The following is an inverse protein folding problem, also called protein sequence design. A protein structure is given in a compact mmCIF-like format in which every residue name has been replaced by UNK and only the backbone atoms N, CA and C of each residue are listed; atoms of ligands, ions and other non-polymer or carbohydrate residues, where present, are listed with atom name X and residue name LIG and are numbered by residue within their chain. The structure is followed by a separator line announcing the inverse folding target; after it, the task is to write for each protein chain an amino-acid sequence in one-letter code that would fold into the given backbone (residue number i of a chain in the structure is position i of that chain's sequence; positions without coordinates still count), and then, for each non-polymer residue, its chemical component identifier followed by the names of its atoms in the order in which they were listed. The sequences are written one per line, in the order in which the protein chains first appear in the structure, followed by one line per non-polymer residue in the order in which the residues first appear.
data_IF_856698585428
#
_entry.id   IF_856698585428
#
_cell.length_a   1.000
_cell.length_b   1.000
_cell.length_c   1.000
_cell.angle_alpha   90.00
_cell.angle_beta   90.00
_cell.angle_gamma   90.00
#
_symmetry.space_group_name_H-M   'P 1'
#
loop_
_entity.id
_entity.type
_entity.pdbx_description
1 polymer ?
#
# COMPACT_ATOMS: atom_id res chain seq x y z
N UNK A 1 36.67 38.58 -28.25
CA UNK A 1 36.08 37.32 -28.18
C UNK A 1 35.80 36.45 -27.34
N UNK A 2 34.55 35.90 -27.61
CA UNK A 2 33.28 35.53 -26.42
C UNK A 2 34.64 34.48 -25.12
N UNK A 3 33.99 34.66 -23.72
CA UNK A 3 33.13 34.39 -22.93
C UNK A 3 34.04 33.34 -22.15
N UNK A 4 34.64 33.74 -21.01
CA UNK A 4 34.42 33.28 -19.81
C UNK A 4 33.11 32.61 -19.20
N UNK A 5 32.66 31.54 -19.64
CA UNK A 5 30.87 31.36 -18.82
C UNK A 5 31.48 30.47 -17.46
N UNK A 6 30.95 30.95 -16.43
CA UNK A 6 30.58 30.37 -15.54
C UNK A 6 31.49 29.50 -14.58
N UNK A 7 31.79 30.62 -13.19
CA UNK A 7 32.77 30.53 -12.26
C UNK A 7 32.07 30.83 -10.55
N UNK A 8 31.32 31.24 -11.20
CA UNK A 8 30.11 32.23 -10.20
C UNK A 8 29.08 31.68 -9.74
N UNK A 9 28.90 30.36 -9.80
CA UNK A 9 27.70 30.38 -8.94
C UNK A 9 28.15 30.06 -7.46
N UNK A 10 27.53 30.77 -6.66
CA UNK A 10 28.02 31.43 -5.39
C UNK A 10 27.65 30.31 -4.24
N UNK A 11 29.24 29.79 -3.56
CA UNK A 11 29.13 29.12 -2.10
C UNK A 11 28.26 29.29 -1.10
N UNK A 12 27.92 30.13 -1.23
CA UNK A 12 27.21 30.71 0.05
C UNK A 12 25.59 30.27 -0.53
N UNK A 13 25.53 30.25 -1.53
CA UNK A 13 23.86 30.01 -1.82
C UNK A 13 23.69 28.54 -1.89
N UNK A 14 25.14 28.00 -2.04
CA UNK A 14 24.92 26.27 -1.97
C UNK A 14 25.16 25.89 -0.61
N UNK A 15 25.71 26.66 0.68
CA UNK A 15 25.73 26.39 1.87
C UNK A 15 24.29 26.54 2.36
N UNK A 16 23.32 27.69 1.90
CA UNK A 16 22.16 28.22 2.62
C UNK A 16 21.03 27.06 2.21
N UNK A 17 21.46 26.31 0.92
CA UNK A 17 20.97 25.26 0.63
C UNK A 17 20.62 24.10 1.44
N UNK A 18 21.73 23.82 1.28
CA UNK A 18 22.44 22.70 2.53
C UNK A 18 21.87 22.59 3.89
N UNK A 19 22.26 24.04 4.22
CA UNK A 19 21.18 24.11 5.60
C UNK A 19 19.67 23.85 5.60
N UNK A 20 19.32 24.44 5.20
CA UNK A 20 17.72 24.12 4.11
C UNK A 20 17.41 22.39 4.34
N UNK A 21 17.89 22.25 3.39
CA UNK A 21 17.96 20.41 3.08
C UNK A 21 18.01 20.06 4.84
N UNK A 22 19.37 20.41 5.50
CA UNK A 22 19.74 19.71 6.84
C UNK A 22 18.18 19.71 7.81
N UNK A 23 17.59 21.18 7.97
CA UNK A 23 16.81 21.54 8.85
C UNK A 23 15.54 21.01 8.59
N UNK A 24 15.38 20.51 7.28
CA UNK A 24 14.13 19.77 6.61
C UNK A 24 14.05 18.52 6.73
N UNK A 25 15.16 17.84 6.97
CA UNK A 25 15.79 16.53 7.36
C UNK A 25 15.99 15.87 8.70
N UNK A 26 15.84 17.14 9.63
CA UNK A 26 15.57 16.99 11.06
C UNK A 26 14.12 16.85 11.30
N UNK A 27 13.59 18.01 10.93
CA UNK A 27 12.22 18.05 11.08
C UNK A 27 11.42 17.10 10.86
N UNK A 28 11.22 16.05 9.75
CA UNK A 28 10.91 15.13 9.24
C UNK A 28 11.22 14.06 10.00
N UNK A 29 12.48 13.50 10.75
CA UNK A 29 12.96 12.95 11.32
C UNK A 29 12.52 12.63 12.66
N UNK A 30 12.08 13.87 13.17
CA UNK A 30 11.28 14.57 14.40
C UNK A 30 9.76 14.33 14.28
N UNK A 31 9.32 14.56 13.09
CA UNK A 31 7.56 14.07 12.76
C UNK A 31 7.84 12.71 13.16
N UNK A 32 8.55 11.70 12.49
CA UNK A 32 8.40 10.26 12.39
C UNK A 32 8.84 9.71 13.62
N UNK A 33 9.07 10.09 14.68
CA UNK A 33 9.66 9.86 16.25
C UNK A 33 8.46 10.13 16.63
N UNK A 34 7.53 11.10 16.73
CA UNK A 34 6.51 11.54 17.37
C UNK A 34 5.45 10.45 17.32
N UNK A 35 5.43 9.69 15.74
CA UNK A 35 4.40 8.50 15.84
C UNK A 35 4.35 7.71 17.05
N UNK A 36 3.49 7.05 17.33
CA UNK A 36 2.89 6.50 18.74
C UNK A 36 1.88 6.10 18.37
N UNK A 37 1.62 4.26 18.97
CA UNK A 37 0.50 4.26 19.00
C UNK A 37 -1.08 5.02 19.52
N UNK A 38 -2.12 4.71 19.40
CA UNK A 38 -3.04 5.39 19.63
C UNK A 38 -4.85 5.26 19.18
N UNK A 39 -5.46 5.59 19.81
CA UNK A 39 -6.79 4.60 19.42
C UNK A 39 -7.51 5.61 18.60
N UNK A 40 -7.66 5.26 17.36
CA UNK A 40 -8.75 5.74 16.80
C UNK A 40 -9.87 6.73 17.28
N UNK A 41 -9.58 8.35 16.40
CA UNK A 41 -10.71 9.20 16.68
C UNK A 41 -10.51 9.56 18.32
N UNK A 42 -9.40 9.73 18.86
CA UNK A 42 -8.84 10.12 20.01
C UNK A 42 -8.06 11.59 19.78
N UNK A 43 -8.12 12.31 20.83
CA UNK A 43 -6.97 13.98 20.62
C UNK A 43 -5.75 13.60 19.87
N UNK A 44 -5.05 12.57 20.65
CA UNK A 44 -4.00 12.37 20.35
C UNK A 44 -3.78 11.98 18.57
N UNK A 45 -4.62 10.49 18.73
CA UNK A 45 -4.75 10.25 17.47
C UNK A 45 -5.37 11.61 15.72
N UNK A 46 -5.67 12.33 16.28
CA UNK A 46 -6.48 13.61 15.58
C UNK A 46 -5.21 14.50 15.45
N UNK A 47 -3.82 14.47 16.50
CA UNK A 47 -3.15 15.08 16.12
C UNK A 47 -1.58 14.44 15.16
N UNK A 48 -1.89 13.05 15.96
CA UNK A 48 -1.09 11.76 15.00
C UNK A 48 -1.31 12.07 13.41
N UNK A 49 -2.13 12.22 13.24
CA UNK A 49 -3.04 12.04 12.00
C UNK A 49 -2.29 13.48 10.92
N UNK A 50 -2.11 14.14 11.66
CA UNK A 50 -1.69 15.42 10.61
C UNK A 50 0.02 14.90 10.83
N UNK A 51 0.44 14.27 11.53
CA UNK A 51 2.06 13.86 11.59
C UNK A 51 2.65 13.11 10.47
N UNK A 52 1.34 12.17 10.33
CA UNK A 52 1.38 10.93 9.15
C UNK A 52 0.97 11.94 7.90
N UNK A 53 0.16 12.53 7.41
CA UNK A 53 -0.39 13.39 6.49
C UNK A 53 1.09 13.80 5.86
N UNK A 54 1.93 14.74 6.94
CA UNK A 54 2.98 15.67 6.27
C UNK A 54 4.08 14.20 6.03
N UNK A 55 3.86 13.28 6.97
CA UNK A 55 5.16 12.16 6.58
C UNK A 55 4.81 11.59 4.97
N UNK A 56 3.68 11.14 4.80
CA UNK A 56 2.97 10.42 3.82
C UNK A 56 3.42 11.19 2.50
N UNK A 57 2.78 12.60 2.57
CA UNK A 57 3.18 13.58 1.42
C UNK A 57 4.36 13.68 1.34
N UNK A 58 5.66 13.99 2.15
CA UNK A 58 6.64 13.52 1.56
C UNK A 58 7.56 12.62 0.81
N UNK A 59 6.64 11.32 1.43
CA UNK A 59 7.27 9.47 1.21
C UNK A 59 6.66 9.89 -0.22
N UNK A 60 5.53 10.20 -0.61
CA UNK A 60 5.24 10.31 -1.71
C UNK A 60 6.08 11.15 -3.05
N UNK A 61 5.96 12.15 -2.75
CA UNK A 61 7.16 13.14 -3.44
C UNK A 61 8.40 12.74 -3.88
N UNK A 62 9.10 12.01 -2.55
CA UNK A 62 10.20 11.14 -2.99
C UNK A 62 9.92 9.76 -3.78
N UNK A 63 8.68 9.32 -3.63
CA UNK A 63 8.98 8.42 -4.30
C UNK A 63 8.72 8.45 -6.13
N UNK A 64 8.17 9.66 -5.96
CA UNK A 64 8.07 9.65 -7.70
C UNK A 64 9.48 10.50 -8.50
N UNK A 65 10.48 11.02 -7.59
CA UNK A 65 11.90 10.77 -7.89
C UNK A 65 12.10 10.00 -8.96
N UNK A 66 12.59 10.45 -10.16
CA UNK A 66 13.33 9.57 -11.12
C UNK A 66 14.51 8.62 -10.24
N UNK A 67 14.13 7.23 -9.84
CA UNK A 67 15.46 6.47 -9.11
C UNK A 67 16.81 6.58 -10.44
N UNK A 68 18.12 7.42 -9.80
CA UNK A 68 19.41 7.20 -10.30
C UNK A 68 19.59 5.63 -10.06
N UNK A 69 19.57 5.08 -11.50
CA UNK A 69 20.11 3.67 -11.53
C UNK A 69 18.89 2.47 -10.88
N UNK A 70 19.03 1.19 -11.67
CA UNK A 70 17.99 0.04 -11.00
C UNK A 70 18.26 -0.79 -10.04
N UNK A 71 19.87 -0.11 -9.45
CA UNK A 71 20.16 -1.10 -8.41
C UNK A 71 20.65 -0.38 -7.29
N UNK A 72 20.34 0.95 -7.02
CA UNK A 72 20.40 1.49 -5.94
C UNK A 72 19.81 0.77 -4.27
N UNK A 73 20.27 0.51 -3.51
CA UNK A 73 19.74 0.34 -1.87
C UNK A 73 18.75 1.70 -1.39
N UNK A 74 17.95 1.23 -0.40
CA UNK A 74 17.27 2.31 0.02
C UNK A 74 18.10 3.16 0.80
N UNK A 75 19.53 2.45 0.83
CA UNK A 75 20.46 3.72 2.14
C UNK A 75 21.45 4.49 0.88
N UNK A 76 21.26 4.45 0.26
CA UNK A 76 21.95 5.15 -1.36
C UNK A 76 21.25 5.94 -1.97
N UNK A 77 19.43 5.92 -1.89
CA UNK A 77 18.45 6.81 -2.61
C UNK A 77 18.33 7.45 -1.55
N UNK A 78 17.56 8.65 -2.15
CA UNK A 78 16.78 10.02 -2.08
C UNK A 78 15.17 9.97 -1.44
N UNK A 79 15.70 8.28 -0.98
CA UNK A 79 14.28 8.58 -0.15
C UNK A 79 14.32 8.42 1.24
N UNK A 80 14.40 9.26 1.97
CA UNK A 80 14.83 9.95 3.37
C UNK A 80 13.53 9.46 4.11
N UNK A 81 12.45 9.74 4.04
CA UNK A 81 11.34 9.53 4.71
C UNK A 81 11.42 7.50 5.03
N UNK A 82 11.44 7.44 4.11
CA UNK A 82 11.17 5.81 4.18
C UNK A 82 12.41 5.33 5.16
N UNK A 83 14.06 5.79 4.77
CA UNK A 83 14.67 5.57 5.76
C UNK A 83 14.97 5.83 7.08
N UNK A 84 14.31 6.96 7.34
CA UNK A 84 13.98 7.19 8.66
C UNK A 84 12.66 6.69 9.30
N UNK A 85 11.82 6.02 8.35
CA UNK A 85 10.78 5.26 9.28
C UNK A 85 10.94 3.85 9.64
N UNK A 86 12.61 3.31 8.74
CA UNK A 86 12.91 1.92 9.00
C UNK A 86 14.15 2.03 10.29
N UNK A 87 14.71 3.39 10.18
CA UNK A 87 15.75 3.68 11.49
C UNK A 87 14.89 3.40 12.62
N UNK A 88 14.10 4.34 12.57
CA UNK A 88 13.10 4.54 13.89
C UNK A 88 12.15 3.80 14.29
N UNK A 89 12.20 2.35 13.36
CA UNK A 89 11.21 1.03 14.30
C UNK A 89 9.97 1.44 14.17
N UNK A 90 9.46 2.42 12.85
CA UNK A 90 8.31 3.05 12.71
C UNK A 90 7.31 1.89 11.62
N UNK A 91 7.95 1.20 11.01
CA UNK A 91 7.27 0.80 9.83
C UNK A 91 6.02 -0.39 10.59
N UNK A 92 6.29 -1.17 11.36
CA UNK A 92 5.40 -2.04 11.96
C UNK A 92 4.65 -1.52 13.03
N UNK A 93 4.97 -0.13 13.26
CA UNK A 93 3.83 0.78 14.24
C UNK A 93 2.76 1.45 12.98
N UNK A 94 3.13 1.78 11.98
CA UNK A 94 2.35 2.28 10.96
C UNK A 94 1.64 1.03 10.34
N UNK A 95 1.64 -0.06 10.31
CA UNK A 95 0.94 -1.50 9.92
C UNK A 95 -0.48 -1.73 11.36
N UNK A 96 0.31 -1.62 12.41
CA UNK A 96 -0.59 -2.13 13.22
C UNK A 96 -1.42 -0.83 13.52
N UNK A 97 -1.12 0.31 13.44
CA UNK A 97 -1.70 1.16 13.32
C UNK A 97 -3.14 1.25 12.50
N UNK A 98 -3.14 0.97 10.77
CA UNK A 98 -3.77 0.96 9.99
C UNK A 98 -4.86 -0.88 9.67
N UNK A 99 -4.11 -1.37 11.03
CA UNK A 99 -5.14 -2.85 10.92
C UNK A 99 -5.62 -2.94 12.06
N UNK A 100 -5.66 -1.80 13.36
CA UNK A 100 -6.51 -1.28 14.02
C UNK A 100 -7.62 -0.64 13.67
N UNK A 101 -7.18 0.87 12.97
CA UNK A 101 -7.92 1.57 12.02
C UNK A 101 -8.66 0.91 11.46
N UNK A 102 -8.74 -0.22 10.62
CA UNK A 102 -9.57 -0.70 10.00
C UNK A 102 -10.27 -2.08 10.30
N UNK A 103 -10.13 -2.73 11.74
CA UNK A 103 -11.11 -3.35 12.25
C UNK A 103 -11.96 -2.26 13.59
N UNK A 104 -11.31 -1.37 13.82
CA UNK A 104 -12.43 -0.67 14.48
C UNK A 104 -13.12 0.28 13.67
N UNK A 105 -12.82 0.48 12.43
CA UNK A 105 -13.69 1.11 11.32
C UNK A 105 -14.92 -0.24 11.26
N UNK A 106 -14.47 -1.27 10.71
CA UNK A 106 -15.34 -2.31 10.72
C UNK A 106 -16.63 -2.34 11.69
N UNK A 107 -16.40 -2.57 12.66
CA UNK A 107 -17.05 -2.17 14.27
C UNK A 107 -18.29 -1.33 14.04
N UNK A 108 -17.84 -0.42 13.50
CA UNK A 108 -18.57 0.82 13.88
C UNK A 108 -19.72 1.56 11.97
N UNK A 109 -20.29 0.49 12.08
CA UNK A 109 -21.35 0.86 10.61
C UNK A 109 -21.47 2.22 10.88
N UNK A 110 -21.36 3.33 10.20
CA UNK A 110 -22.21 5.16 10.11
C UNK A 110 -23.19 5.55 10.64
N UNK A 111 -22.96 5.16 12.25
CA UNK A 111 -23.89 5.88 13.19
C UNK A 111 -23.16 6.95 12.88
N UNK A 112 -24.05 7.81 11.95
CA UNK A 112 -24.23 9.39 12.92
C UNK A 112 -24.20 10.15 13.96
N UNK A 113 -25.07 9.44 14.65
CA UNK A 113 -24.50 9.49 16.54
C UNK A 113 -23.07 9.33 16.95
N UNK A 114 -22.48 8.76 16.72
CA UNK A 114 -21.35 8.16 17.36
C UNK A 114 -20.18 9.08 16.64
N UNK A 115 -20.41 9.78 15.16
CA UNK A 115 -19.50 10.93 14.89
C UNK A 115 -19.89 11.42 15.35
N UNK A 116 -20.61 12.03 16.17
CA UNK A 116 -21.03 12.93 16.73
C UNK A 116 -21.01 13.53 18.32
N UNK A 117 -20.14 12.20 18.46
CA UNK A 117 -20.20 11.84 19.84
C UNK A 117 -18.66 11.69 20.01
N UNK A 118 -18.31 11.30 19.01
CA UNK A 118 -16.63 11.26 18.78
C UNK A 118 -15.93 12.57 18.46
N UNK A 119 -16.51 13.02 17.78
CA UNK A 119 -16.03 14.68 16.91
C UNK A 119 -16.14 15.37 18.36
N UNK A 120 -17.05 15.24 19.18
CA UNK A 120 -17.33 16.21 20.37
C UNK A 120 -16.13 15.92 21.40
N UNK A 121 -15.88 14.82 21.79
CA UNK A 121 -14.33 14.47 22.40
C UNK A 121 -13.61 14.72 22.04
N UNK A 122 -13.10 15.23 20.72
CA UNK A 122 -12.06 15.30 19.81
C UNK A 122 -12.21 17.08 19.78
N UNK A 123 -13.51 18.14 20.05
CA UNK A 123 -13.03 19.35 19.82
C UNK A 123 -13.26 20.04 18.11
N UNK A 124 -13.81 18.84 17.61
CA UNK A 124 -14.04 18.93 15.99
C UNK A 124 -15.52 19.07 15.58
N UNK A 125 -15.84 19.38 14.65
CA UNK A 125 -17.03 19.39 13.70
C UNK A 125 -16.92 17.69 13.51
N UNK A 126 -18.02 17.23 12.75
CA UNK A 126 -18.52 15.43 12.32
C UNK A 126 -17.61 15.62 10.99
N UNK A 127 -17.80 16.76 10.04
CA UNK A 127 -17.58 16.74 9.20
C UNK A 127 -15.88 16.90 8.98
N UNK A 128 -15.30 17.63 10.11
CA UNK A 128 -13.65 17.54 10.01
C UNK A 128 -13.27 16.29 10.22
N UNK A 129 -13.50 15.41 11.57
CA UNK A 129 -13.54 14.26 12.39
C UNK A 129 -13.29 13.39 10.67
N UNK A 130 -14.57 12.97 10.14
CA UNK A 130 -14.90 11.86 8.96
C UNK A 130 -13.75 12.46 7.86
N UNK A 131 -13.29 14.19 7.22
CA UNK A 131 -12.35 14.22 6.70
C UNK A 131 -10.93 13.77 7.37
N UNK A 132 -10.19 13.77 8.93
CA UNK A 132 -9.52 12.84 9.63
C UNK A 132 -9.25 11.62 9.33
N UNK A 133 -10.70 11.00 9.27
CA UNK A 133 -10.57 9.53 9.11
C UNK A 133 -9.96 9.15 7.42
N UNK A 134 -10.49 10.09 6.99
CA UNK A 134 -9.86 9.58 5.60
C UNK A 134 -8.52 10.03 5.62
N UNK A 135 -8.41 11.29 6.18
CA UNK A 135 -6.82 11.61 5.75
C UNK A 135 -5.84 10.82 6.41
N UNK A 136 -6.01 10.00 7.53
CA UNK A 136 -5.53 8.96 8.05
C UNK A 136 -5.72 7.58 6.90
N UNK A 137 -6.45 7.24 7.28
CA UNK A 137 -6.60 6.05 5.66
C UNK A 137 -5.59 6.28 5.01
N UNK A 138 -6.06 7.09 4.07
CA UNK A 138 -4.99 7.88 2.59
C UNK A 138 -3.50 8.08 2.84
N UNK A 139 -2.95 8.26 3.75
CA UNK A 139 -1.67 8.80 4.39
C UNK A 139 -1.21 7.87 4.91
N UNK A 140 -1.27 6.71 5.89
CA UNK A 140 -1.33 5.50 6.51
C UNK A 140 -0.70 4.63 5.09
N UNK A 141 -1.95 4.30 4.16
CA UNK A 141 -1.84 3.91 3.60
C UNK A 141 -0.77 3.90 2.59
N UNK A 142 -0.54 5.05 1.86
CA UNK A 142 0.69 6.00 0.90
C UNK A 142 1.92 5.59 1.61
N UNK A 143 2.30 5.61 2.80
CA UNK A 143 3.38 5.78 3.47
C UNK A 143 3.49 3.94 3.94
N UNK A 144 2.83 3.49 4.59
CA UNK A 144 3.46 1.54 3.82
C UNK A 144 3.34 1.47 2.61
N UNK A 145 2.65 1.20 1.54
CA UNK A 145 3.15 1.48 0.25
C UNK A 145 4.37 1.87 -0.05
N UNK A 146 4.94 3.19 -0.42
CA UNK A 146 6.14 3.33 -0.39
C UNK A 146 7.16 2.99 0.44
N UNK A 147 6.94 2.49 1.27
CA UNK A 147 7.98 1.64 2.31
C UNK A 147 8.06 0.32 1.82
N UNK A 148 7.22 -0.42 1.43
CA UNK A 148 6.73 -1.55 0.77
C UNK A 148 7.59 -2.05 -0.48
N UNK A 149 8.10 -0.75 -1.27
CA UNK A 149 8.62 -0.49 -2.59
C UNK A 149 9.98 -1.11 -2.47
N UNK A 150 10.80 -0.84 -1.58
CA UNK A 150 11.96 -1.22 -1.41
C UNK A 150 11.81 -2.94 -0.18
N UNK A 151 12.87 -3.73 -0.53
CA UNK A 151 13.50 -4.73 0.03
C UNK A 151 13.76 -5.20 1.19
N UNK A 152 14.32 -4.08 1.25
CA UNK A 152 14.75 -3.63 3.09
C UNK A 152 13.97 -3.42 4.13
N UNK A 153 13.08 -2.85 3.74
CA UNK A 153 11.43 -2.46 4.55
C UNK A 153 10.97 -4.08 4.49
N UNK A 154 10.66 -4.47 3.17
CA UNK A 154 9.72 -5.38 3.09
C UNK A 154 10.14 -7.03 3.95
N UNK A 155 11.87 -6.54 3.70
CA UNK A 155 12.52 -7.57 5.21
C UNK A 155 12.06 -7.60 6.75
N UNK A 156 11.87 -6.31 6.71
CA UNK A 156 12.08 -5.80 8.22
C UNK A 156 10.22 -5.96 8.85
N UNK A 157 9.56 -5.68 7.67
CA UNK A 157 7.86 -5.96 7.65
C UNK A 157 7.73 -7.28 8.53
N UNK A 158 6.67 -6.83 9.43
CA UNK A 158 5.94 -8.09 10.35
C UNK A 158 4.89 -8.84 8.75
N UNK A 159 5.51 -9.76 8.13
CA UNK A 159 4.69 -10.20 7.21
C UNK A 159 3.16 -10.86 7.81
N UNK A 160 2.94 -11.50 9.20
CA UNK A 160 1.59 -11.83 9.27
C UNK A 160 0.73 -10.99 9.63
N UNK A 161 1.19 -9.76 10.77
CA UNK A 161 0.47 -8.71 10.44
C UNK A 161 -0.12 -8.24 8.90
N UNK A 162 0.38 -7.67 8.32
CA UNK A 162 0.55 -7.53 7.09
C UNK A 162 -0.45 -8.47 6.32
N UNK A 163 -0.32 -9.39 6.23
CA UNK A 163 -0.96 -10.61 5.97
C UNK A 163 -2.68 -10.37 6.29
N UNK A 164 -2.31 -10.53 7.55
CA UNK A 164 -3.94 -10.73 8.25
C UNK A 164 -4.53 -8.82 7.82
N UNK A 165 -3.87 -7.91 8.02
CA UNK A 165 -4.52 -6.83 7.60
C UNK A 165 -5.36 -6.90 5.99
N UNK A 166 -4.34 -7.56 5.34
CA UNK A 166 -5.10 -7.59 3.74
C UNK A 166 -6.32 -8.01 3.42
N UNK A 167 -6.14 -9.52 4.41
CA UNK A 167 -7.11 -10.19 4.81
C UNK A 167 -8.34 -9.88 5.29
N UNK A 168 -8.59 -8.95 6.57
CA UNK A 168 -9.69 -8.20 7.23
C UNK A 168 -10.12 -7.07 6.30
N UNK A 169 -9.02 -6.46 5.30
CA UNK A 169 -9.64 -5.95 4.56
C UNK A 169 -10.47 -6.29 3.45
N UNK A 170 -10.41 -6.96 2.90
CA UNK A 170 -10.54 -7.85 1.56
C UNK A 170 -12.06 -8.66 1.85
N UNK A 171 -12.27 -9.28 2.99
CA UNK A 171 -13.12 -9.78 4.19
C UNK A 171 -13.94 -8.68 4.34
N UNK A 172 -13.69 -8.05 4.76
CA UNK A 172 -14.50 -6.68 5.22
C UNK A 172 -15.19 -6.06 3.77
N UNK A 173 -14.49 -5.63 2.49
CA UNK A 173 -15.26 -5.44 1.32
C UNK A 173 -16.01 -6.15 0.88
N UNK A 174 -15.95 -7.51 1.10
CA UNK A 174 -17.29 -8.23 0.40
C UNK A 174 -18.37 -8.59 0.86
N UNK A 175 -18.40 -8.19 2.42
CA UNK A 175 -19.57 -7.69 3.35
C UNK A 175 -20.00 -6.70 3.25
N UNK A 176 -19.82 -5.35 2.75
CA UNK A 176 -20.33 -4.77 2.44
C UNK A 176 -21.46 -4.72 1.25
N UNK A 177 -21.99 -5.77 0.81
CA UNK A 177 -23.11 -5.92 -0.32
C UNK A 177 -24.16 -5.50 0.03
N UNK A 178 -24.64 -4.01 -0.41
CA UNK A 178 -25.39 -3.23 -0.93
C UNK A 178 -26.02 -3.21 -2.44
N UNK A 179 -26.86 -4.19 -2.97
CA UNK A 179 -27.42 -4.44 -4.42
C UNK A 179 -27.07 -3.55 -5.32
N UNK A 180 -27.43 -2.32 -4.96
CA UNK A 180 -28.66 -1.00 -5.04
C UNK A 180 -27.50 -0.15 -5.48
N UNK A 181 -26.17 0.14 -4.88
CA UNK A 181 -25.30 1.23 -5.24
C UNK A 181 -23.91 0.63 -5.95
N UNK A 182 -23.75 0.54 -6.54
CA UNK A 182 -22.10 0.26 -6.69
C UNK A 182 -20.98 0.83 -6.19
N UNK A 183 -20.30 -0.01 -5.39
CA UNK A 183 -19.17 0.51 -4.39
C UNK A 183 -18.12 1.30 -5.33
N UNK A 184 -18.49 2.29 -4.72
CA UNK A 184 -17.13 3.08 -5.75
C UNK A 184 -15.90 2.88 -4.63
N UNK A 185 -15.02 2.03 -4.84
CA UNK A 185 -13.56 1.99 -4.06
C UNK A 185 -12.73 3.18 -4.80
N UNK A 186 -12.23 4.15 -4.27
CA UNK A 186 -11.51 4.99 -4.36
C UNK A 186 -9.64 4.68 -4.63
N UNK A 187 -9.10 4.81 -5.01
CA UNK A 187 -7.66 4.35 -5.27
C UNK A 187 -7.08 4.55 -4.16
N UNK A 188 -6.89 5.25 -3.40
CA UNK A 188 -6.55 5.93 -1.82
C UNK A 188 -6.99 5.23 -0.63
N UNK A 189 -8.52 4.00 -0.87
CA UNK A 189 -9.35 3.42 -0.18
C UNK A 189 -8.29 2.14 -0.10
N UNK A 190 -7.94 1.71 1.39
CA UNK A 190 -7.37 0.31 1.80
C UNK A 190 -7.99 -1.38 0.77
N UNK A 191 -9.07 -0.41 0.31
CA UNK A 191 -9.76 -2.20 -0.80
C UNK A 191 -8.71 -1.89 -2.01
N UNK A 192 -8.48 -0.94 -2.41
CA UNK A 192 -7.49 -0.58 -3.25
C UNK A 192 -5.90 -0.60 -3.37
N UNK A 193 -5.49 0.19 -2.23
CA UNK A 193 -4.00 0.02 -1.63
C UNK A 193 -3.40 -0.92 -0.84
N UNK A 194 -4.49 -2.41 -0.70
CA UNK A 194 -3.73 -3.42 -0.29
C UNK A 194 -3.85 -4.45 -1.69
N UNK A 195 -4.01 -4.28 -2.69
CA UNK A 195 -3.28 -5.15 -4.00
C UNK A 195 -1.98 -5.06 -3.85
N UNK A 196 -1.68 -2.96 -3.77
CA UNK A 196 -0.07 -2.74 -3.80
C UNK A 196 0.72 -3.44 -3.15
N UNK A 197 -0.07 -3.61 -1.56
CA UNK A 197 0.82 -4.45 -0.89
C UNK A 197 1.58 -5.88 -1.05
N UNK A 198 0.95 -6.44 -1.45
CA UNK A 198 1.16 -8.10 -1.86
C UNK A 198 1.64 -7.98 -2.90
N UNK A 199 1.83 -6.60 -3.88
CA UNK A 199 2.24 -7.23 -5.23
C UNK A 199 3.89 -6.24 -5.13
N UNK A 200 3.89 -6.03 -4.32
CA UNK A 200 5.07 -5.16 -3.81
C UNK A 200 5.87 -6.28 -3.02
N UNK A 201 5.41 -6.93 -2.21
CA UNK A 201 5.71 -7.70 -1.08
C UNK A 201 6.15 -9.04 -2.26
N UNK A 202 5.36 -9.61 -3.67
CA UNK A 202 5.56 -10.79 -4.40
C UNK A 202 6.96 -9.95 -5.18
N UNK A 203 6.98 -8.67 -5.38
CA UNK A 203 8.43 -7.98 -6.49
C UNK A 203 9.58 -8.63 -5.62
N UNK A 204 9.43 -9.24 -4.31
CA UNK A 204 10.59 -9.28 -3.29
C UNK A 204 10.48 -10.99 -2.79
N UNK A 205 10.40 -11.45 -3.69
CA UNK A 205 9.55 -12.62 -2.94
C UNK A 205 10.97 -13.79 -2.80
N UNK A 206 11.88 -13.32 -4.09
CA UNK A 206 13.37 -14.59 -4.05
C UNK A 206 14.35 -13.80 -2.63
N UNK A 207 14.10 -12.74 -2.38
CA UNK A 207 14.61 -12.02 -0.98
C UNK A 207 14.19 -11.90 0.15
N UNK A 208 12.51 -12.42 -0.01
CA UNK A 208 12.18 -12.97 1.39
C UNK A 208 12.25 -14.26 1.89
N UNK A 209 12.05 -15.04 0.75
CA UNK A 209 12.34 -16.30 0.95
C UNK A 209 10.82 -17.29 0.56
N UNK A 210 10.30 -17.69 -0.28
CA UNK A 210 9.15 -18.57 -0.22
C UNK A 210 8.21 -18.78 0.52
N UNK A 211 8.98 -19.46 1.23
CA UNK A 211 8.95 -20.91 2.27
C UNK A 211 8.29 -19.76 3.83
N UNK A 212 8.73 -18.98 3.54
CA UNK A 212 8.16 -17.69 5.00
C UNK A 212 7.15 -17.18 4.20
N UNK A 213 6.65 -16.55 3.31
CA UNK A 213 5.53 -16.04 2.17
C UNK A 213 4.29 -16.93 2.12
N UNK A 214 4.32 -17.61 1.63
CA UNK A 214 3.21 -18.86 0.70
C UNK A 214 2.62 -19.33 2.11
N UNK A 215 3.35 -20.20 2.92
CA UNK A 215 2.52 -20.27 4.01
C UNK A 215 1.34 -19.46 4.87
N UNK A 216 1.79 -17.58 4.39
CA UNK A 216 0.81 -16.62 5.45
C UNK A 216 -0.28 -16.42 4.30
N UNK A 217 0.04 -16.76 3.11
CA UNK A 217 -0.84 -16.17 1.63
C UNK A 217 -1.65 -17.82 1.57
N UNK A 218 -1.48 -19.01 1.89
CA UNK A 218 -2.37 -19.94 2.24
C UNK A 218 -3.17 -19.78 3.76
N UNK A 219 -2.56 -19.66 4.22
CA UNK A 219 -3.35 -18.89 5.97
C UNK A 219 -4.46 -18.16 6.36
N UNK A 220 -3.98 -17.02 5.14
CA UNK A 220 -5.01 -15.99 5.05
C UNK A 220 -5.95 -16.22 4.08
N UNK A 221 -6.00 -16.91 3.23
CA UNK A 221 -6.36 -17.30 1.92
C UNK A 221 -6.47 -15.77 0.49
N UNK A 222 -5.48 -15.51 0.36
CA UNK A 222 -5.14 -14.54 -0.15
C UNK A 222 -5.08 -14.37 -1.33
N UNK A 223 -5.01 -15.75 -2.10
CA UNK A 223 -5.28 -15.81 -3.51
C UNK A 223 -6.83 -16.09 -3.68
N UNK A 224 -7.76 -16.99 -3.29
CA UNK A 224 -8.98 -16.38 -3.31
C UNK A 224 -9.67 -15.07 -2.99
N UNK A 225 -8.84 -14.58 -1.85
CA UNK A 225 -9.78 -13.17 -2.01
C UNK A 225 -9.26 -12.26 -3.01
N UNK A 226 -8.25 -12.01 -3.44
CA UNK A 226 -8.03 -11.30 -4.26
C UNK A 226 -8.90 -11.38 -5.71
N UNK A 227 -8.64 -12.89 -5.98
CA UNK A 227 -9.31 -13.23 -7.62
C UNK A 227 -10.64 -12.98 -6.78
N UNK A 228 -11.79 -12.80 -5.88
CA UNK A 228 -13.46 -12.46 -5.97
C UNK A 228 -13.04 -10.97 -5.71
N UNK A 229 -11.95 -10.50 -5.21
CA UNK A 229 -12.33 -9.21 -5.24
C UNK A 229 -11.96 -8.28 -6.61
N UNK A 230 -11.11 -8.95 -7.12
CA UNK A 230 -10.70 -8.23 -8.71
C UNK A 230 -11.66 -8.59 -9.05
N UNK A 231 -12.61 -9.75 -9.31
CA UNK A 231 -14.05 -10.19 -10.08
C UNK A 231 -15.37 -9.57 -10.21
N UNK A 232 -15.09 -9.17 -8.85
CA UNK A 232 -16.47 -8.43 -8.70
C UNK A 232 -16.59 -6.50 -8.27
N UNK A 233 -14.98 -5.99 -8.20
CA UNK A 233 -14.91 -4.78 -8.42
C UNK A 233 -13.92 -4.13 -9.07
N UNK A 234 -13.95 -4.98 -10.30
CA UNK A 234 -12.90 -4.61 -11.53
C UNK A 234 -13.51 -3.09 -12.15
N UNK A 235 -14.66 -2.98 -12.36
CA UNK A 235 -15.14 -1.79 -12.57
C UNK A 235 -14.87 -0.44 -11.72
N UNK A 236 -15.11 -0.58 -10.49
CA UNK A 236 -14.49 0.26 -9.01
C UNK A 236 -13.24 0.12 -8.93
N UNK A 237 -12.41 -0.57 -9.06
CA UNK A 237 -10.80 -0.28 -9.18
C UNK A 237 -9.85 0.89 -10.35
N UNK A 238 -8.61 0.95 -10.04
CA UNK A 238 -8.15 1.95 -11.47
C UNK A 238 -7.18 0.88 -11.77
N UNK A 239 -7.30 0.81 -12.95
CA UNK A 239 -5.94 0.12 -14.04
C UNK A 239 -5.04 -0.47 -13.43
N UNK A 240 -4.05 0.59 -12.70
CA UNK A 240 -3.46 0.77 -11.19
C UNK A 240 -3.24 -0.37 -10.51
N UNK A 241 -4.34 -0.44 -10.00
CA UNK A 241 -4.89 -1.33 -8.47
C UNK A 241 -5.00 -3.06 -9.19
N UNK A 242 -5.86 -2.81 -10.37
CA UNK A 242 -6.30 -4.35 -10.93
C UNK A 242 -4.77 -4.97 -11.61
N UNK A 243 -3.92 -3.52 -11.87
CA UNK A 243 -2.52 -5.04 -11.86
C UNK A 243 -2.06 -4.69 -11.37
N UNK A 244 -1.92 -4.11 -9.92
CA UNK A 244 -0.91 -4.33 -8.67
C UNK A 244 -1.38 -6.37 -8.32
N UNK A 245 -2.70 -6.24 -8.26
CA UNK A 245 -3.59 -7.40 -7.99
C UNK A 245 -3.72 -8.65 -9.31
N UNK A 246 -3.35 -8.28 -10.53
CA UNK A 246 -2.74 -9.16 -11.32
C UNK A 246 -1.32 -9.69 -11.18
N UNK A 247 -0.59 -8.68 -11.02
CA UNK A 247 1.11 -9.13 -10.72
C UNK A 247 1.41 -10.05 -9.23
N UNK A 248 0.68 -9.60 -7.47
CA UNK A 248 0.78 -10.38 -7.07
C UNK A 248 0.18 -12.05 -7.39
N UNK A 249 -1.14 -11.58 -8.07
CA UNK A 249 -1.83 -13.49 -8.63
C UNK A 249 -0.56 -14.27 -9.54
N UNK A 250 -0.01 -13.10 -10.48
CA UNK A 250 0.81 -13.94 -11.36
C UNK A 250 2.46 -14.41 -10.86
N UNK A 251 2.88 -13.44 -9.54
CA UNK A 251 3.89 -14.32 -9.46
C UNK A 251 3.45 -15.10 -8.08
N UNK A 252 2.46 -15.27 -7.37
CA UNK A 252 1.99 -16.14 -6.71
C UNK A 252 1.72 -17.70 -7.30
N UNK A 253 1.27 -17.47 -8.73
CA UNK A 253 1.44 -18.87 -9.44
C UNK A 253 2.49 -19.43 -9.75
N UNK A 254 3.40 -18.89 -9.78
CA UNK A 254 4.71 -19.29 -10.50
C UNK A 254 5.74 -20.04 -9.43
N UNK A 255 5.66 -19.82 -8.14
CA UNK A 255 5.78 -20.00 -7.15
C UNK A 255 6.18 -22.06 -6.80
N UNK A 256 6.73 -22.16 -6.35
CA UNK A 256 7.20 -23.74 -6.31
C UNK A 256 5.58 -24.36 -4.93
N UNK A 257 5.36 -23.13 -4.15
CA UNK A 257 4.05 -23.99 -3.12
C UNK A 257 2.92 -23.91 -4.12
N UNK A 258 2.72 -22.62 -4.77
CA UNK A 258 1.29 -23.17 -5.61
C UNK A 258 1.89 -24.14 -6.56
N UNK A 259 2.66 -24.45 -7.45
CA UNK A 259 3.04 -25.83 -8.05
C UNK A 259 2.61 -26.96 -7.61
N UNK A 260 3.05 -27.33 -6.46
CA UNK A 260 2.82 -28.40 -5.57
C UNK A 260 1.42 -28.66 -5.02
N UNK A 261 0.58 -27.31 -4.29
CA UNK A 261 -0.26 -27.59 -3.76
C UNK A 261 -1.50 -26.69 -4.51
N UNK A 262 -2.00 -26.68 -6.05
CA UNK A 262 -2.91 -25.41 -6.51
C UNK A 262 -4.39 -25.51 -6.01
N UNK A 263 -4.65 -26.76 -5.34
CA UNK A 263 -5.94 -26.63 -5.11
C UNK A 263 -6.29 -25.93 -3.50
N UNK A 264 -5.22 -25.90 -2.32
CA UNK A 264 -5.26 -25.36 -1.80
C UNK A 264 -5.13 -23.83 -1.46
N UNK A 265 -4.33 -23.31 -2.60
CA UNK A 265 -4.66 -22.21 -2.86
C UNK A 265 -5.80 -21.53 -3.61
N UNK A 266 -6.14 -22.11 -4.67
CA UNK A 266 -7.27 -21.57 -5.67
C UNK A 266 -8.30 -22.95 -5.66
N UNK A 267 -9.19 -22.36 -4.98
CA UNK A 267 -10.59 -23.86 -4.68
C UNK A 267 -10.89 -23.65 -6.19
N UNK A 268 -11.79 -24.18 -6.89
CA UNK A 268 -12.62 -24.47 -7.52
C UNK A 268 -13.36 -23.46 -7.87
N UNK A 269 -13.94 -22.38 -7.18
CA UNK A 269 -15.13 -21.30 -7.34
C UNK A 269 -14.00 -20.17 -7.99
N UNK A 270 -12.75 -19.89 -7.60
CA UNK A 270 -11.97 -19.48 -7.31
C UNK A 270 -11.23 -18.95 -8.95
N UNK A 271 -11.06 -20.12 -9.42
CA UNK A 271 -10.52 -20.80 -10.80
C UNK A 271 -11.89 -20.66 -11.46
N UNK A 272 -13.43 -20.73 -11.42
CA UNK A 272 -14.32 -20.28 -12.14
C UNK A 272 -14.34 -18.30 -12.47
N UNK A 273 -14.00 -17.55 -11.30
CA UNK A 273 -14.14 -16.32 -11.15
C UNK A 273 -12.79 -15.74 -12.21
N UNK A 274 -11.81 -16.30 -12.60
CA UNK A 274 -10.23 -16.12 -12.48
C UNK A 274 -10.30 -16.49 -14.51
N UNK A 275 -10.99 -17.45 -14.91
CA UNK A 275 -11.89 -17.42 -16.18
C UNK A 275 -12.27 -15.99 -16.78
N UNK A 276 -13.19 -15.26 -15.93
CA UNK A 276 -13.85 -14.21 -16.85
C UNK A 276 -12.48 -13.32 -16.79
N UNK A 277 -11.43 -13.02 -16.24
CA UNK A 277 -10.54 -12.22 -16.13
C UNK A 277 -9.98 -11.32 -17.60
N UNK A 278 -10.18 -12.43 -18.27
CA UNK A 278 -9.77 -11.67 -19.78
C UNK A 278 -10.93 -10.67 -20.74
N UNK A 279 -12.18 -11.13 -20.51
CA UNK A 279 -13.19 -10.30 -20.67
C UNK A 279 -13.40 -8.69 -20.29
N UNK A 280 -12.72 -9.19 -18.53
CA UNK A 280 -13.29 -8.24 -17.48
C UNK A 280 -12.28 -7.15 -17.81
N UNK A 281 -10.56 -7.26 -17.85
CA UNK A 281 -9.78 -6.10 -17.61
C UNK A 281 -8.28 -6.94 -18.18
N UNK A 282 -8.20 -8.20 -18.21
CA UNK A 282 -6.82 -8.76 -18.63
C UNK A 282 -6.54 -8.39 -19.98
N UNK A 283 -7.80 -8.51 -20.96
CA UNK A 283 -7.20 -8.24 -22.53
C UNK A 283 -6.71 -6.77 -22.59
N UNK A 284 -6.99 -5.87 -21.83
CA UNK A 284 -6.59 -4.34 -22.53
C UNK A 284 -5.49 -4.34 -21.53
N UNK A 285 -5.26 -5.10 -20.37
CA UNK A 285 -4.52 -4.92 -19.53
C UNK A 285 -2.79 -5.69 -20.17
N UNK A 286 -2.95 -6.63 -20.73
CA UNK A 286 -1.54 -7.17 -21.27
C UNK A 286 -1.93 -6.73 -22.71
N UNK A 287 -2.23 -5.56 -22.79
CA UNK A 287 -1.91 -5.13 -24.60
C UNK A 287 -0.43 -4.61 -25.14
N UNK A 288 0.27 -4.59 -24.04
CA UNK A 288 1.85 -4.51 -24.40
C UNK A 288 2.70 -5.33 -24.07
N UNK A 289 4.08 -5.75 -24.57
CA UNK A 289 4.66 -7.16 -24.56
C UNK A 289 5.26 -6.91 -23.09
N UNK A 290 5.46 -5.88 -22.51
CA UNK A 290 6.17 -5.72 -21.25
C UNK A 290 4.89 -6.39 -20.15
N UNK A 291 3.64 -5.76 -20.38
CA UNK A 291 2.79 -6.44 -19.54
C UNK A 291 2.27 -8.18 -19.73
N UNK A 292 2.08 -8.37 -20.67
CA UNK A 292 2.45 -10.00 -21.29
C UNK A 292 3.24 -10.77 -20.86
N UNK A 293 4.38 -10.08 -20.67
CA UNK A 293 5.69 -10.84 -20.03
C UNK A 293 5.52 -11.08 -18.70
N UNK A 294 4.80 -10.27 -18.11
CA UNK A 294 5.12 -10.02 -16.17
C UNK A 294 3.84 -10.70 -15.80
N UNK A 295 3.22 -10.44 -16.74
CA UNK A 295 1.62 -11.07 -16.27
C UNK A 295 1.13 -12.97 -16.52
N UNK A 296 2.49 -13.15 -17.65
CA UNK A 296 2.11 -14.47 -18.54
C UNK A 296 1.86 -15.96 -17.33
N UNK A 297 2.53 -15.74 -16.11
CA UNK A 297 1.47 -16.91 -15.37
C UNK A 297 0.08 -17.20 -15.26
N UNK A 298 -0.30 -15.53 -15.06
CA UNK A 298 -1.84 -15.32 -14.55
C UNK A 298 -2.49 -15.72 -15.90
N UNK A 299 -1.51 -15.45 -17.25
CA UNK A 299 -2.51 -15.65 -18.35
C UNK A 299 -2.68 -17.11 -18.83
N UNK A 300 -1.58 -17.41 -18.51
CA UNK A 300 -1.20 -19.00 -18.77
C UNK A 300 -2.20 -19.94 -17.91
N UNK A 301 -2.71 -18.99 -16.79
CA UNK A 301 -3.87 -19.95 -15.50
C UNK A 301 -4.97 -19.71 -16.65
N UNK A 302 -5.44 -18.43 -16.93
CA UNK A 302 -7.04 -17.80 -17.45
C UNK A 302 -7.32 -18.91 -18.56
N UNK A 303 -6.21 -19.57 -19.18
CA UNK A 303 -6.43 -19.96 -20.42
C UNK A 303 -6.37 -21.66 -20.30
N UNK A 304 -5.83 -21.91 -18.90
CA UNK A 304 -6.09 -23.12 -18.89
C UNK A 304 -7.21 -23.51 -17.67
N UNK A 305 -7.88 -22.30 -16.96
CA UNK A 305 -9.28 -22.53 -15.59
C UNK A 305 -10.15 -23.08 -16.94
#
# INVERSE_FOLDING_TARGET
MFGRKNAYEQPAEAEAVEDVSKKLAADLRKNIRRLEACVPASKTWVANTDVVAHVANVALMEHRLPTKAADHTLWEGEQLTVRFVLEEGKLNLCLRLMHEFKRWSAERPSQSQWLETAAAECNLAPDALKQKLAVFEHSMGALIRCSLAHVEAAQTTDLSELTSLVHDVLVGTAAVVDAQNPVQIGDKAQEAVVLHYLASIFAHLEELDEDRVMPLVLQHELMPLVVTHLHKYASALSSESIEAGCRFLASALDTEAYMTRRSAFLPQDSILKLKQFGALFLDDLASTPETKKTLRPLLDAVARA
#
